data_IF_922887804716
#
_entry.id   IF_922887804716
#
_cell.length_a   1.000
_cell.length_b   1.000
_cell.length_c   1.000
_cell.angle_alpha   90.00
_cell.angle_beta   90.00
_cell.angle_gamma   90.00
#
_symmetry.space_group_name_H-M   'P 1'
#
loop_
_entity.id
_entity.type
_entity.pdbx_description
1 polymer ?
#
# COMPACT_ATOMS: atom_id res chain seq x y z
N UNK A 1 9.10 -14.59 -35.23
CA UNK A 1 8.35 -13.07 -35.71
C UNK A 1 7.71 -12.62 -34.66
N UNK A 2 8.84 -11.84 -33.50
CA UNK A 2 7.41 -10.73 -32.46
C UNK A 2 6.71 -9.99 -33.21
N UNK A 3 5.56 -9.76 -33.57
CA UNK A 3 5.03 -8.38 -33.78
C UNK A 3 5.48 -7.45 -33.06
N UNK A 4 5.78 -6.45 -33.00
CA UNK A 4 5.64 -5.05 -31.80
C UNK A 4 4.45 -5.00 -31.76
N UNK A 5 4.31 -5.19 -30.55
CA UNK A 5 2.86 -4.87 -30.42
C UNK A 5 3.63 -3.24 -30.37
N UNK A 6 2.46 -2.18 -30.69
CA UNK A 6 2.34 -0.64 -30.65
C UNK A 6 1.85 -1.04 -29.68
N UNK A 7 2.85 -0.09 -28.40
CA UNK A 7 2.76 0.05 -27.01
C UNK A 7 1.53 0.71 -26.49
N UNK A 8 0.09 0.61 -26.83
CA UNK A 8 -0.70 1.57 -26.44
C UNK A 8 -1.45 1.33 -24.50
N UNK A 9 -0.29 0.67 -24.08
CA UNK A 9 -0.35 0.87 -22.64
C UNK A 9 -0.69 3.04 -21.95
N UNK A 10 -1.64 2.62 -21.71
CA UNK A 10 -1.83 3.76 -20.25
C UNK A 10 -0.87 3.88 -19.78
N UNK A 11 -0.01 5.32 -19.41
CA UNK A 11 0.96 5.87 -18.71
C UNK A 11 0.00 6.84 -17.71
N UNK A 12 0.82 7.38 -16.50
CA UNK A 12 0.31 8.57 -16.02
C UNK A 12 -0.60 9.45 -16.64
N UNK A 13 -0.95 10.43 -15.83
CA UNK A 13 -1.51 11.59 -16.44
C UNK A 13 -0.64 12.98 -16.13
N UNK A 14 -0.79 13.56 -17.22
CA UNK A 14 -0.18 14.77 -17.34
C UNK A 14 0.32 15.22 -15.62
N UNK A 15 1.43 15.50 -15.43
CA UNK A 15 1.57 16.33 -14.07
C UNK A 15 0.58 17.48 -13.84
N UNK A 16 -0.07 17.32 -12.86
CA UNK A 16 -1.27 18.49 -12.06
C UNK A 16 -1.02 18.99 -10.48
N UNK A 17 -1.33 20.16 -10.17
CA UNK A 17 -1.01 20.39 -8.72
C UNK A 17 -2.68 20.26 -7.93
N UNK A 18 -2.44 20.23 -6.35
CA UNK A 18 -3.46 20.02 -5.99
C UNK A 18 -3.91 21.68 -5.65
N UNK A 19 -5.49 21.45 -5.68
CA UNK A 19 -5.80 23.08 -5.63
C UNK A 19 -6.06 23.57 -3.86
N UNK A 20 -6.11 21.87 -2.93
CA UNK A 20 -6.62 22.55 -1.80
C UNK A 20 -5.54 21.34 -1.26
N UNK A 21 -4.50 21.69 -0.05
CA UNK A 21 -3.89 21.22 0.95
C UNK A 21 -4.06 21.30 2.20
N UNK A 22 -4.23 20.64 3.56
CA UNK A 22 -3.56 21.06 4.70
C UNK A 22 -3.37 19.92 5.81
N UNK A 23 -3.56 20.16 6.54
CA UNK A 23 -3.23 18.93 8.04
C UNK A 23 -4.64 19.10 8.99
N UNK A 24 -4.76 17.88 8.97
CA UNK A 24 -6.55 17.40 9.83
C UNK A 24 -6.05 16.90 11.03
N UNK A 25 -6.51 17.23 12.46
CA UNK A 25 -6.18 16.85 13.82
C UNK A 25 -7.15 15.58 13.81
N UNK A 26 -6.68 14.99 14.46
CA UNK A 26 -7.55 13.21 13.72
C UNK A 26 -7.48 12.85 15.10
N UNK A 27 -6.90 13.25 16.18
CA UNK A 27 -6.82 13.28 17.83
C UNK A 27 -5.75 12.15 17.90
N UNK A 28 -5.27 11.56 19.11
CA UNK A 28 -4.17 10.84 19.86
C UNK A 28 -3.29 11.40 19.77
N UNK A 29 -2.86 12.66 19.10
CA UNK A 29 -2.26 13.86 18.81
C UNK A 29 -1.34 13.11 17.64
N UNK A 30 -2.17 13.16 16.74
CA UNK A 30 -2.03 12.97 15.49
C UNK A 30 -3.31 14.00 14.44
N UNK A 31 -1.56 14.41 13.60
CA UNK A 31 -2.35 15.33 12.42
C UNK A 31 -1.98 14.83 11.22
N UNK A 32 -2.97 14.61 10.15
CA UNK A 32 -3.05 14.26 8.92
C UNK A 32 -2.18 15.01 7.42
N UNK A 33 -1.60 14.70 6.92
CA UNK A 33 -1.42 15.57 6.01
C UNK A 33 -2.03 14.73 4.72
N UNK A 34 -3.05 16.16 3.85
CA UNK A 34 -4.05 15.35 2.72
C UNK A 34 -4.04 16.51 1.60
N UNK A 35 -4.02 15.95 0.53
CA UNK A 35 -4.53 16.97 -0.59
C UNK A 35 -5.42 16.71 -1.42
N UNK A 36 -6.55 17.92 -1.98
CA UNK A 36 -7.51 17.61 -3.16
C UNK A 36 -7.21 18.04 -3.96
N UNK A 37 -7.07 17.18 -4.95
CA UNK A 37 -6.67 17.34 -6.74
C UNK A 37 -7.74 16.87 -7.77
N UNK A 38 -7.62 17.45 -9.16
CA UNK A 38 -8.27 17.25 -9.76
C UNK A 38 -9.33 18.09 -10.11
N UNK A 39 -10.56 18.01 -10.54
CA UNK A 39 -12.17 18.53 -10.21
C UNK A 39 -12.79 18.43 -9.31
N UNK A 40 -13.06 19.80 -8.56
CA UNK A 40 -13.49 19.91 -6.91
C UNK A 40 -15.12 19.43 -7.19
N UNK A 41 -15.62 19.21 -8.68
CA UNK A 41 -17.26 18.87 -8.91
C UNK A 41 -16.93 17.29 -9.80
N UNK A 42 -15.33 16.95 -9.68
CA UNK A 42 -15.59 15.44 -10.16
C UNK A 42 -15.88 14.11 -9.30
N UNK A 43 -15.73 13.04 -9.68
CA UNK A 43 -16.14 11.61 -8.80
C UNK A 43 -15.11 11.67 -7.70
N UNK A 44 -15.83 11.44 -6.68
CA UNK A 44 -15.14 11.76 -5.74
C UNK A 44 -13.91 9.80 -5.59
N UNK A 45 -12.51 10.06 -5.07
CA UNK A 45 -11.97 8.93 -5.24
C UNK A 45 -10.73 9.39 -3.90
N UNK A 46 -10.68 8.24 -3.20
CA UNK A 46 -9.16 8.41 -2.29
C UNK A 46 -8.66 7.63 -2.62
N UNK A 47 -7.15 7.79 -2.55
CA UNK A 47 -5.92 6.68 -2.27
C UNK A 47 -5.25 6.77 -1.26
N UNK A 48 -5.17 5.76 -1.25
CA UNK A 48 -4.80 4.45 0.21
C UNK A 48 -3.52 4.18 0.02
N UNK A 49 -2.00 5.08 0.31
CA UNK A 49 -0.91 4.12 -0.09
C UNK A 49 -0.26 3.11 0.85
N UNK A 50 0.73 2.46 -0.42
CA UNK A 50 0.98 0.91 0.87
C UNK A 50 2.23 1.32 1.95
N UNK A 51 2.95 0.45 2.03
CA UNK A 51 4.00 0.06 3.54
C UNK A 51 3.19 -0.72 4.21
N UNK A 52 3.12 -0.27 5.54
CA UNK A 52 2.08 0.78 6.29
C UNK A 52 3.83 1.52 6.09
N UNK A 53 3.18 2.93 6.39
CA UNK A 53 4.28 4.23 6.37
C UNK A 53 5.31 4.43 5.62
N UNK A 54 4.70 4.25 3.62
CA UNK A 54 5.51 4.29 2.62
C UNK A 54 5.15 6.09 2.25
N UNK A 55 4.33 6.86 2.77
CA UNK A 55 3.84 8.04 2.59
C UNK A 55 3.07 8.29 0.95
N UNK A 56 2.37 9.15 0.65
CA UNK A 56 2.05 9.52 -0.85
C UNK A 56 3.02 10.34 -1.40
N UNK A 57 2.85 10.07 -2.80
CA UNK A 57 3.47 10.86 -3.68
C UNK A 57 3.01 11.68 -4.96
N UNK A 58 3.21 12.58 -5.91
CA UNK A 58 2.26 13.16 -6.84
C UNK A 58 1.85 11.85 -7.76
N UNK A 59 2.39 10.81 -7.73
CA UNK A 59 2.15 10.43 -9.05
C UNK A 59 0.92 9.15 -8.57
N UNK A 60 0.69 9.11 -7.13
CA UNK A 60 -0.79 8.74 -6.90
C UNK A 60 -1.85 9.51 -7.29
N UNK A 61 -1.97 10.49 -7.16
CA UNK A 61 -2.90 11.18 -8.25
C UNK A 61 -2.97 11.36 -9.77
N UNK A 62 -1.82 11.19 -10.01
CA UNK A 62 -2.14 10.26 -11.72
C UNK A 62 -2.29 9.60 -12.60
N UNK A 63 -2.98 8.64 -11.41
CA UNK A 63 -3.05 7.52 -11.65
C UNK A 63 -5.35 7.57 -12.13
N UNK A 64 -5.32 8.89 -11.90
CA UNK A 64 -6.70 9.33 -12.26
C UNK A 64 -6.94 10.14 -13.13
N UNK A 65 -7.64 10.42 -14.18
CA UNK A 65 -8.14 11.28 -15.22
C UNK A 65 -8.21 12.44 -13.95
N UNK A 66 -7.70 14.04 -14.22
CA UNK A 66 -8.08 15.02 -13.40
C UNK A 66 -9.25 15.81 -13.88
N UNK A 67 -10.36 15.55 -15.29
CA UNK A 67 -11.09 16.05 -15.61
C UNK A 67 -12.40 15.72 -15.08
N UNK A 68 -11.86 14.43 -14.39
CA UNK A 68 -13.09 13.72 -14.16
C UNK A 68 -13.28 13.15 -12.73
N UNK A 69 -12.43 13.61 -11.91
CA UNK A 69 -12.26 12.97 -10.23
C UNK A 69 -11.95 13.96 -9.48
N UNK A 70 -12.53 14.31 -8.37
CA UNK A 70 -12.11 14.40 -7.03
C UNK A 70 -11.27 13.99 -6.26
N UNK A 71 -9.93 14.40 -6.67
CA UNK A 71 -8.80 13.37 -6.16
C UNK A 71 -8.38 13.56 -4.28
N UNK A 72 -8.41 12.81 -3.49
CA UNK A 72 -8.16 13.13 -2.45
C UNK A 72 -6.70 12.13 -1.78
N UNK A 73 -5.66 12.72 -1.89
CA UNK A 73 -4.39 11.65 -1.08
C UNK A 73 -3.64 12.17 -0.20
N UNK A 74 -3.44 11.68 0.78
CA UNK A 74 -3.01 11.99 2.43
C UNK A 74 -1.68 10.70 3.03
N UNK A 75 -1.29 11.73 3.85
CA UNK A 75 -0.62 10.61 4.15
C UNK A 75 -0.73 9.82 5.48
N UNK A 76 -0.55 8.61 5.60
CA UNK A 76 -1.39 7.75 7.00
C UNK A 76 -0.30 8.40 8.39
N UNK A 77 -1.21 7.90 9.66
CA UNK A 77 -0.32 8.15 10.44
C UNK A 77 1.26 8.07 10.45
N UNK A 78 2.06 8.76 11.02
CA UNK A 78 3.48 8.56 11.21
C UNK A 78 4.00 8.62 10.07
N UNK A 79 3.75 8.88 8.93
CA UNK A 79 4.49 9.22 7.52
C UNK A 79 4.40 10.11 6.46
N UNK A 80 5.51 10.58 5.92
CA UNK A 80 5.04 11.46 4.98
C UNK A 80 5.49 12.97 5.37
N UNK A 81 3.71 13.65 5.16
CA UNK A 81 4.55 14.97 6.13
C UNK A 81 3.30 14.90 7.43
N UNK A 82 2.70 14.17 7.76
CA UNK A 82 1.94 13.55 9.16
C UNK A 82 2.47 13.57 9.94
N UNK A 83 2.27 13.94 10.84
CA UNK A 83 2.95 14.01 12.54
C UNK A 83 1.66 13.24 13.41
N UNK A 84 2.66 12.73 14.52
CA UNK A 84 4.20 12.30 15.11
C UNK A 84 4.83 11.91 13.89
N UNK A 85 6.35 12.41 13.10
CA UNK A 85 6.76 11.52 11.98
C UNK A 85 7.57 9.84 13.17
N UNK A 86 7.12 8.81 12.12
CA UNK A 86 7.46 7.56 12.70
C UNK A 86 6.91 6.77 13.75
N UNK A 87 5.96 7.60 14.29
CA UNK A 87 5.08 7.27 15.69
C UNK A 87 4.35 6.01 15.34
N UNK A 88 4.10 5.22 16.77
CA UNK A 88 3.83 3.80 16.64
C UNK A 88 2.34 4.06 17.30
N UNK A 89 2.36 5.02 18.26
CA UNK A 89 1.40 5.00 19.34
C UNK A 89 0.04 5.29 18.88
N UNK A 90 -1.33 4.83 18.99
CA UNK A 90 -2.83 5.09 18.09
C UNK A 90 -2.74 4.95 16.99
N UNK A 91 -1.22 3.99 16.05
CA UNK A 91 -1.40 3.74 14.91
C UNK A 91 -1.88 2.35 14.41
N UNK A 92 -3.10 2.13 14.57
CA UNK A 92 -3.44 1.08 14.09
C UNK A 92 -4.60 0.50 12.89
N UNK A 93 -4.74 -0.24 12.25
CA UNK A 93 -5.84 -0.45 11.30
C UNK A 93 -7.40 0.47 11.34
N UNK A 94 -7.34 0.07 12.65
CA UNK A 94 -8.85 0.70 13.13
C UNK A 94 -8.77 2.11 13.53
N UNK A 95 -7.80 2.54 13.69
CA UNK A 95 -7.40 4.40 13.58
C UNK A 95 -7.69 5.13 12.23
N UNK A 96 -6.51 4.11 11.49
CA UNK A 96 -6.65 4.78 9.83
C UNK A 96 -8.19 4.43 9.26
N UNK A 97 -8.73 3.24 9.64
CA UNK A 97 -10.04 3.22 8.84
C UNK A 97 -11.66 4.64 9.64
N UNK A 98 -11.02 5.02 10.93
CA UNK A 98 -11.39 6.04 11.47
C UNK A 98 -11.02 6.96 10.77
N UNK A 99 -9.58 7.44 10.53
CA UNK A 99 -9.38 8.83 10.23
C UNK A 99 -9.67 8.88 8.68
N UNK A 100 -9.88 7.82 7.51
CA UNK A 100 -10.24 7.76 6.53
C UNK A 100 -11.96 8.39 6.82
N UNK A 101 -12.62 8.17 7.41
CA UNK A 101 -13.99 8.88 7.82
C UNK A 101 -13.91 9.44 8.30
N UNK A 102 -12.96 10.40 9.12
CA UNK A 102 -12.99 11.96 9.33
C UNK A 102 -12.46 12.31 7.76
N UNK A 103 -11.69 12.36 7.28
CA UNK A 103 -11.31 12.55 5.83
C UNK A 103 -11.75 13.06 4.90
N UNK A 104 -12.96 11.96 4.81
CA UNK A 104 -14.60 11.89 4.05
C UNK A 104 -14.87 12.84 4.20
N UNK A 105 -15.89 12.92 5.53
CA UNK A 105 -16.78 14.00 6.09
C UNK A 105 -16.02 15.68 6.07
N UNK A 106 -14.98 16.12 6.93
CA UNK A 106 -14.33 17.11 7.34
C UNK A 106 -13.21 17.39 6.31
N UNK A 107 -13.10 16.79 5.14
CA UNK A 107 -11.86 17.35 4.33
C UNK A 107 -12.81 16.96 2.79
N UNK A 108 -12.95 15.91 2.39
CA UNK A 108 -13.14 16.08 0.88
C UNK A 108 -15.26 15.88 0.65
N UNK A 109 -15.84 16.08 2.14
CA UNK A 109 -17.21 16.91 1.97
C UNK A 109 -18.17 15.82 1.30
N UNK A 110 -18.04 14.22 1.12
CA UNK A 110 -18.70 13.93 0.26
C UNK A 110 -19.23 12.20 1.02
N UNK A 111 -20.56 11.90 0.40
CA UNK A 111 -21.19 10.38 0.70
C UNK A 111 -20.44 9.27 0.60
N UNK A 112 -20.21 9.35 -0.44
CA UNK A 112 -19.45 7.99 -1.08
C UNK A 112 -18.36 8.48 -1.80
N UNK A 113 -17.63 7.47 -2.30
CA UNK A 113 -16.30 7.38 -2.61
C UNK A 113 -15.71 6.42 -3.30
N UNK A 114 -15.07 6.43 -4.70
CA UNK A 114 -14.00 4.92 -5.13
C UNK A 114 -12.79 5.00 -4.10
N UNK A 115 -12.59 3.58 -3.61
CA UNK A 115 -11.44 3.55 -2.98
C UNK A 115 -10.49 2.78 -3.70
N UNK A 116 -9.25 3.48 -3.85
CA UNK A 116 -8.36 2.97 -4.33
C UNK A 116 -6.74 2.81 -3.44
N UNK A 117 -6.32 1.21 -3.64
CA UNK A 117 -5.70 1.19 -2.45
C UNK A 117 -4.34 -0.37 -3.57
N UNK A 118 -3.22 0.11 -3.09
CA UNK A 118 -2.36 -1.17 -3.05
C UNK A 118 -1.63 -1.54 -2.20
N UNK A 119 -1.11 -2.63 -2.61
CA UNK A 119 -0.18 -3.45 -1.21
C UNK A 119 -0.52 -3.25 0.29
N UNK A 120 -0.27 -2.85 1.26
CA UNK A 120 -0.90 -2.29 2.27
C UNK A 120 -2.04 -1.72 2.12
N UNK A 121 -2.15 -0.85 1.32
CA UNK A 121 -3.44 0.11 0.60
C UNK A 121 -4.24 -0.79 0.37
N UNK A 122 -4.07 -1.81 -0.07
CA UNK A 122 -5.56 -2.97 -0.72
C UNK A 122 -5.99 -3.54 0.54
N UNK A 123 -4.95 -3.79 1.54
CA UNK A 123 -5.33 -4.31 3.22
C UNK A 123 -6.70 -3.29 4.09
N UNK A 124 -5.84 -2.11 3.78
CA UNK A 124 -6.51 -0.84 4.61
C UNK A 124 -7.97 -0.33 3.46
N UNK A 125 -7.89 -0.54 2.16
CA UNK A 125 -9.24 -0.53 1.26
C UNK A 125 -9.78 -1.62 1.71
N UNK A 126 -9.74 -2.64 1.86
CA UNK A 126 -10.76 -3.99 2.41
C UNK A 126 -10.79 -3.85 3.74
N UNK A 127 -10.47 -3.61 4.74
CA UNK A 127 -10.78 -3.04 5.93
C UNK A 127 -11.91 -1.88 6.19
N UNK A 128 -11.87 -0.61 5.46
CA UNK A 128 -11.97 0.27 4.92
C UNK A 128 -13.61 -0.42 4.36
N UNK A 129 -13.68 -0.94 3.28
CA UNK A 129 -14.99 -1.10 2.56
C UNK A 129 -15.45 -2.05 3.59
N UNK A 130 -15.16 -2.92 4.07
CA UNK A 130 -15.75 -4.01 4.69
C UNK A 130 -16.44 -3.25 6.28
N UNK A 131 -15.88 -2.25 6.61
CA UNK A 131 -16.67 -1.59 7.92
C UNK A 131 -17.47 -0.38 7.37
N UNK A 132 -17.59 0.04 6.19
CA UNK A 132 -18.44 1.12 5.73
C UNK A 132 -18.52 0.72 4.13
N UNK A 133 -19.33 -0.24 3.95
CA UNK A 133 -19.55 -0.49 2.45
C UNK A 133 -20.76 0.16 1.78
N UNK A 134 -21.24 1.27 2.55
CA UNK A 134 -22.37 2.11 2.25
C UNK A 134 -21.93 3.54 1.95
N UNK A 135 -20.54 3.33 2.38
CA UNK A 135 -19.50 4.19 1.75
C UNK A 135 -18.61 4.51 0.48
N UNK A 136 -18.84 3.46 -0.13
CA UNK A 136 -17.76 2.88 -1.60
C UNK A 136 -18.82 2.36 -2.59
N UNK A 137 -17.95 3.53 -3.44
CA UNK A 137 -18.62 3.42 -5.03
C UNK A 137 -18.39 2.25 -5.64
N UNK A 138 -17.26 2.24 -5.93
CA UNK A 138 -15.90 0.90 -6.26
C UNK A 138 -14.96 0.81 -6.05
N UNK A 139 -14.17 0.24 -6.19
CA UNK A 139 -12.81 -0.66 -5.23
C UNK A 139 -11.87 -0.85 -6.91
N UNK A 140 -10.43 -0.04 -6.29
CA UNK A 140 -9.74 -0.31 -7.34
C UNK A 140 -8.52 -1.05 -6.44
N UNK A 141 -7.86 -1.89 -6.16
CA UNK A 141 -6.86 -2.86 -6.03
C UNK A 141 -5.77 -2.88 -6.86
N UNK A 142 -4.44 -3.13 -5.84
CA UNK A 142 -3.03 -3.78 -6.39
C UNK A 142 -2.46 -4.67 -5.63
N UNK A 143 -1.50 -5.63 -6.30
CA UNK A 143 -1.03 -5.77 -5.18
C UNK A 143 -1.64 -6.86 -3.62
N UNK A 144 -2.40 -7.56 -4.20
CA UNK A 144 -3.28 -7.82 -2.50
C UNK A 144 -2.42 -8.52 -2.06
N UNK A 145 -3.14 -7.96 -0.77
CA UNK A 145 -2.10 -8.35 1.14
C UNK A 145 -3.42 -8.48 1.78
N UNK A 146 -3.15 -9.53 2.34
CA UNK A 146 -4.43 -10.06 3.14
C UNK A 146 -4.29 -10.14 4.36
N UNK A 147 -2.97 -9.92 4.88
CA UNK A 147 -2.50 -10.35 6.49
C UNK A 147 -2.38 -11.94 6.68
N UNK A 148 -2.49 -12.61 5.48
CA UNK A 148 -2.64 -13.91 6.65
C UNK A 148 -1.29 -14.53 6.68
N UNK A 149 -1.10 -15.06 7.79
CA UNK A 149 0.26 -15.90 8.34
C UNK A 149 1.24 -16.27 7.38
N UNK A 150 0.80 -16.83 6.43
CA UNK A 150 1.53 -17.23 5.07
C UNK A 150 1.86 -16.36 4.29
N UNK A 151 1.64 -15.25 4.46
CA UNK A 151 2.17 -13.92 3.74
C UNK A 151 3.17 -13.49 4.28
N UNK A 152 2.97 -13.28 5.66
CA UNK A 152 4.27 -13.00 6.47
C UNK A 152 5.21 -13.83 6.24
N UNK A 153 5.09 -15.23 6.47
CA UNK A 153 6.13 -16.50 6.66
C UNK A 153 6.71 -16.05 5.06
N UNK A 154 5.71 -15.93 4.02
CA UNK A 154 6.76 -15.58 2.61
C UNK A 154 7.95 -14.93 2.75
N UNK A 155 7.30 -13.62 3.15
CA UNK A 155 8.30 -12.50 3.21
C UNK A 155 9.87 -12.64 4.52
N UNK A 156 9.40 -13.20 6.00
CA UNK A 156 10.27 -13.02 7.05
C UNK A 156 10.66 -14.40 7.19
N UNK A 157 10.51 -15.62 6.45
CA UNK A 157 10.70 -16.65 6.86
C UNK A 157 11.12 -17.63 5.49
N UNK A 158 10.77 -17.65 4.79
CA UNK A 158 11.17 -18.46 3.49
C UNK A 158 10.16 -18.30 2.54
N UNK A 159 10.51 -17.96 1.29
CA UNK A 159 9.87 -18.16 -0.13
C UNK A 159 10.40 -16.95 -0.82
N UNK A 160 10.30 -15.66 -0.09
CA UNK A 160 11.03 -14.53 -1.31
C UNK A 160 12.45 -14.57 -0.75
N UNK A 161 13.05 -15.40 0.07
CA UNK A 161 14.29 -16.05 0.40
C UNK A 161 14.99 -16.68 -0.72
N UNK A 162 13.56 -17.28 -1.31
CA UNK A 162 14.72 -18.75 -2.33
C UNK A 162 14.86 -17.56 -3.82
N UNK A 163 14.01 -16.74 -4.34
CA UNK A 163 14.09 -15.68 -5.56
C UNK A 163 15.17 -14.63 -5.14
N UNK A 164 15.89 -14.06 -3.90
CA UNK A 164 16.33 -13.06 -3.30
C UNK A 164 17.18 -13.87 -2.43
N UNK A 165 18.44 -14.90 -2.38
CA UNK A 165 19.46 -15.32 -1.31
C UNK A 165 20.36 -14.25 -0.87
N UNK A 166 21.13 -13.44 -2.07
CA UNK A 166 22.14 -12.36 -1.72
C UNK A 166 21.41 -11.49 -0.29
N UNK A 167 20.02 -10.81 -1.29
CA UNK A 167 19.35 -10.12 0.40
C UNK A 167 18.87 -10.56 1.17
N UNK A 168 18.66 -11.70 1.11
CA UNK A 168 18.66 -12.44 2.55
C UNK A 168 19.77 -12.89 3.40
N UNK A 169 20.71 -12.88 2.86
CA UNK A 169 21.41 -13.35 3.61
C UNK A 169 22.42 -11.48 4.67
N UNK A 170 22.40 -10.18 3.96
CA UNK A 170 22.33 -8.87 4.39
C UNK A 170 21.21 -8.96 5.18
N UNK A 171 19.87 -9.22 4.71
CA UNK A 171 18.59 -8.89 6.05
C UNK A 171 18.82 -9.74 7.10
N UNK A 172 19.51 -10.73 7.06
CA UNK A 172 19.46 -11.74 8.41
C UNK A 172 20.56 -11.96 8.85
N UNK A 173 21.80 -10.92 8.02
CA UNK A 173 23.12 -10.75 8.91
C UNK A 173 23.35 -10.31 9.86
N UNK A 174 22.15 -8.52 10.14
CA UNK A 174 21.75 -8.04 11.01
C UNK A 174 21.29 -8.51 12.41
N UNK A 175 20.71 -9.47 12.50
CA UNK A 175 20.34 -10.16 13.07
C UNK A 175 20.90 -11.40 14.11
N UNK A 176 21.68 -11.78 15.49
CA UNK A 176 21.88 -12.76 15.98
C UNK A 176 21.44 -14.13 15.63
N UNK A 177 22.83 -14.97 15.80
CA UNK A 177 21.43 -16.40 14.84
C UNK A 177 20.70 -17.11 15.88
N UNK A 178 20.91 -16.48 17.13
CA UNK A 178 19.54 -17.03 17.96
C UNK A 178 18.25 -16.39 18.20
N UNK A 179 18.15 -14.99 17.43
CA UNK A 179 17.12 -14.26 17.29
C UNK A 179 16.68 -14.61 15.85
N UNK A 180 17.19 -15.21 15.14
CA UNK A 180 16.49 -15.48 13.86
C UNK A 180 15.28 -16.19 13.03
N UNK A 181 14.82 -17.09 14.03
CA UNK A 181 13.45 -17.61 14.83
C UNK A 181 12.36 -17.18 14.18
N UNK A 182 12.11 -15.70 14.58
CA UNK A 182 11.67 -14.57 14.39
C UNK A 182 12.15 -13.35 14.16
N UNK A 183 12.04 -13.14 12.85
CA UNK A 183 12.57 -12.04 12.01
C UNK A 183 11.96 -10.43 12.47
N UNK A 184 10.94 -10.81 12.26
CA UNK A 184 10.01 -9.54 12.94
C UNK A 184 9.94 -8.86 13.99
N UNK A 185 10.13 -9.70 14.98
CA UNK A 185 10.58 -9.13 16.97
C UNK A 185 11.56 -8.90 16.77
N UNK A 186 12.71 -9.68 16.13
CA UNK A 186 14.01 -9.48 15.99
C UNK A 186 14.61 -7.68 15.68
N UNK A 187 13.64 -7.41 14.78
CA UNK A 187 13.82 -6.27 13.75
C UNK A 187 13.08 -5.51 14.80
N UNK A 188 11.90 -5.73 15.46
CA UNK A 188 10.67 -4.89 16.83
C UNK A 188 12.01 -4.25 17.70
N UNK A 189 12.51 -5.12 18.27
CA UNK A 189 14.00 -4.76 19.25
C UNK A 189 14.75 -3.95 18.70
N UNK A 190 15.37 -3.51 17.55
CA UNK A 190 15.99 -3.13 16.77
C UNK A 190 15.49 -1.45 16.68
N UNK A 191 14.15 -1.46 15.46
CA UNK A 191 13.42 -0.66 15.00
C UNK A 191 13.06 -0.04 16.38
N UNK A 192 12.91 0.12 17.79
CA UNK A 192 12.87 0.88 18.49
C UNK A 192 13.30 0.72 19.95
N UNK A 193 14.92 0.77 19.43
CA UNK A 193 15.93 0.77 20.21
C UNK A 193 16.13 1.81 20.36
N UNK A 194 16.51 2.66 22.02
CA UNK A 194 17.10 3.96 22.04
C UNK A 194 18.68 4.56 21.27
N UNK A 195 18.93 3.82 21.09
CA UNK A 195 20.25 4.07 20.01
C UNK A 195 19.66 4.75 18.79
N UNK A 196 19.67 6.11 18.17
CA UNK A 196 19.18 5.96 16.92
C UNK A 196 20.05 5.24 15.31
N UNK A 197 21.71 4.85 15.68
CA UNK A 197 22.27 4.42 14.52
C UNK A 197 21.52 2.63 14.52
N UNK A 198 21.54 2.04 15.81
CA UNK A 198 21.11 0.78 15.99
C UNK A 198 19.39 1.10 15.04
N UNK A 199 18.88 2.20 15.42
CA UNK A 199 17.24 1.87 14.72
C UNK A 199 17.71 2.43 13.24
N UNK A 200 18.49 3.30 12.69
CA UNK A 200 18.88 3.52 11.11
C UNK A 200 19.14 1.97 10.42
N UNK A 201 20.22 1.72 10.83
CA UNK A 201 20.70 0.53 10.56
C UNK A 201 19.45 -0.67 10.38
N UNK A 202 18.81 -1.13 11.42
CA UNK A 202 17.67 -1.83 11.44
C UNK A 202 16.85 -1.35 10.11
N UNK A 203 16.48 -0.09 9.87
CA UNK A 203 15.67 0.18 9.00
C UNK A 203 16.12 0.59 7.61
N UNK A 204 17.32 0.52 8.12
CA UNK A 204 18.26 0.26 6.04
C UNK A 204 18.07 -1.24 5.78
N UNK A 205 18.40 -2.04 6.71
CA UNK A 205 18.62 -3.59 6.29
C UNK A 205 16.96 -4.06 6.19
N UNK A 206 16.16 -3.60 6.89
CA UNK A 206 14.41 -3.94 6.73
C UNK A 206 13.81 -3.43 5.35
N UNK A 207 14.21 -1.77 5.37
CA UNK A 207 13.49 -1.11 3.79
C UNK A 207 14.81 -1.67 2.45
N UNK A 208 15.80 -2.40 2.65
CA UNK A 208 16.43 -2.79 1.37
C UNK A 208 16.21 -3.79 1.11
N UNK A 209 15.61 -5.12 1.91
CA UNK A 209 14.88 -6.33 1.71
C UNK A 209 13.66 -6.45 1.40
N UNK A 210 12.63 -4.97 1.58
CA UNK A 210 11.50 -4.92 0.94
C UNK A 210 11.78 -4.39 -0.34
N UNK A 211 12.62 -3.32 -0.66
CA UNK A 211 13.08 -2.75 -1.80
C UNK A 211 13.56 -3.67 -3.19
N UNK A 212 14.27 -4.83 -2.60
CA UNK A 212 14.37 -5.74 -3.64
C UNK A 212 12.95 -6.85 -3.76
N UNK A 213 12.46 -7.10 -3.32
CA UNK A 213 11.19 -7.73 -3.31
C UNK A 213 10.17 -6.99 -4.11
N UNK A 214 10.28 -5.83 -4.42
CA UNK A 214 8.97 -4.91 -4.90
C UNK A 214 9.25 -4.67 -6.19
N UNK A 215 9.81 -4.82 -6.77
CA UNK A 215 10.27 -4.78 -8.50
C UNK A 215 10.52 -6.01 -8.94
N UNK A 216 10.26 -5.82 -10.32
CA UNK A 216 10.18 -7.07 -11.39
C UNK A 216 11.34 -7.49 -11.49
N UNK A 217 12.29 -5.95 -12.20
CA UNK A 217 13.50 -5.63 -12.35
C UNK A 217 14.71 -5.37 -11.66
N UNK A 218 15.64 -5.24 -11.23
CA UNK A 218 16.58 -4.50 -10.51
C UNK A 218 16.53 -2.99 -10.87
N UNK A 219 16.19 -1.87 -9.78
CA UNK A 219 15.69 -0.59 -10.27
C UNK A 219 16.79 -0.14 -8.48
N UNK A 220 17.74 0.58 -9.01
CA UNK A 220 19.07 0.83 -8.07
C UNK A 220 18.29 2.33 -7.97
N UNK A 221 17.67 3.27 -8.57
CA UNK A 221 17.12 4.57 -8.00
C UNK A 221 16.23 4.19 -6.78
N UNK A 222 15.40 3.32 -7.04
CA UNK A 222 14.03 3.01 -6.62
C UNK A 222 14.27 2.57 -5.04
N UNK A 223 15.72 1.36 -4.67
CA UNK A 223 15.95 1.16 -3.70
C UNK A 223 17.00 2.18 -3.08
N UNK A 224 17.61 2.90 -4.04
CA UNK A 224 17.85 4.37 -2.82
C UNK A 224 17.45 5.18 -2.09
N UNK A 225 16.17 5.12 -2.84
CA UNK A 225 14.74 5.67 -2.27
C UNK A 225 13.74 5.11 -1.06
N UNK A 226 14.33 4.21 -1.48
CA UNK A 226 13.48 3.09 0.01
C UNK A 226 14.80 3.16 1.00
N UNK A 227 16.04 3.20 0.83
CA UNK A 227 16.83 3.41 1.85
C UNK A 227 17.72 4.84 2.53
N UNK A 228 16.59 5.86 1.66
CA UNK A 228 17.16 7.12 2.78
C UNK A 228 16.47 7.09 3.75
N UNK A 229 16.97 8.05 4.56
CA UNK A 229 17.36 7.50 6.27
C UNK A 229 15.73 7.93 6.89
N UNK A 230 15.15 8.91 6.72
CA UNK A 230 14.18 9.03 6.89
C UNK A 230 12.78 8.61 6.19
N UNK A 231 13.19 7.95 5.34
CA UNK A 231 12.04 7.24 4.45
C UNK A 231 12.18 6.22 5.02
N UNK A 232 13.29 5.22 5.23
CA UNK A 232 13.59 3.71 5.66
C UNK A 232 13.48 3.66 7.09
N UNK A 233 13.49 4.73 7.95
CA UNK A 233 12.77 4.84 9.67
C UNK A 233 11.64 4.61 9.75
N UNK A 234 10.74 5.58 8.77
CA UNK A 234 9.16 5.68 8.51
C UNK A 234 8.56 4.67 8.37
N UNK A 235 9.09 3.66 7.16
CA UNK A 235 8.46 2.34 6.71
C UNK A 235 8.99 1.45 7.61
N UNK A 236 10.27 1.36 8.14
CA UNK A 236 10.65 0.13 8.19
C UNK A 236 10.02 0.06 10.06
N UNK A 237 9.93 1.38 10.76
CA UNK A 237 8.98 0.94 12.10
C UNK A 237 8.06 0.79 11.97
N UNK A 238 7.05 1.66 10.86
CA UNK A 238 5.77 1.71 10.94
C UNK A 238 5.48 -0.13 10.40
N UNK A 239 5.78 -0.08 9.19
CA UNK A 239 5.53 -1.79 8.74
C UNK A 239 6.12 -2.94 9.77
N UNK A 240 6.89 -2.65 10.20
CA UNK A 240 7.59 -3.95 11.44
C UNK A 240 6.17 -4.06 12.70
N UNK A 241 6.08 -2.60 13.02
CA UNK A 241 4.56 -2.37 14.09
C UNK A 241 3.47 -3.01 13.48
N UNK A 242 2.93 -2.92 12.26
CA UNK A 242 1.98 -3.82 11.54
C UNK A 242 2.49 -5.20 11.66
N UNK A 243 3.18 -5.68 11.15
CA UNK A 243 3.63 -7.26 10.70
C UNK A 243 3.82 -8.06 12.25
N UNK A 244 4.55 -7.04 12.97
CA UNK A 244 4.14 -8.00 14.93
C UNK A 244 3.19 -8.10 15.73
N UNK A 245 1.58 -7.13 14.84
CA UNK A 245 0.62 -6.99 15.45
C UNK A 245 -0.34 -7.85 14.83
N UNK A 246 -0.38 -8.20 13.68
CA UNK A 246 -0.64 -8.97 12.49
C UNK A 246 -1.98 -8.00 11.61
N UNK A 247 -1.58 -6.51 11.56
CA UNK A 247 -2.42 -5.53 11.32
C UNK A 247 -3.27 -5.22 12.10
N UNK A 248 -3.79 -5.77 13.41
CA UNK A 248 -4.95 -5.83 14.15
C UNK A 248 -6.12 -6.60 13.40
N UNK A 249 -5.63 -7.66 12.71
CA UNK A 249 -6.65 -8.60 11.67
C UNK A 249 -6.62 -9.73 12.23
N UNK A 250 -7.83 -10.07 12.63
CA UNK A 250 -7.46 -11.80 12.50
C UNK A 250 -7.43 -12.77 11.17
N UNK A 251 -6.80 -13.62 11.45
CA UNK A 251 -6.41 -14.87 10.77
C UNK A 251 -7.71 -14.81 9.89
N UNK A 252 -7.63 -14.78 8.33
CA UNK A 252 -8.61 -14.95 7.25
C UNK A 252 -9.81 -13.73 7.34
N UNK A 253 -9.61 -12.58 8.70
CA UNK A 253 -10.36 -11.52 8.82
C UNK A 253 -11.19 -11.34 7.16
N UNK A 254 -10.14 -10.77 6.44
CA UNK A 254 -10.44 -9.96 4.95
C UNK A 254 -10.89 -10.47 4.10
N UNK A 255 -10.93 -12.07 3.88
CA UNK A 255 -12.05 -13.05 3.02
C UNK A 255 -12.96 -13.31 3.99
N UNK A 256 -13.41 -13.84 5.13
CA UNK A 256 -14.35 -13.77 5.65
C UNK A 256 -15.21 -12.54 5.34
N UNK A 257 -14.80 -11.45 5.61
CA UNK A 257 -15.40 -10.42 4.97
C UNK A 257 -16.14 -10.00 3.70
N UNK A 258 -15.60 -10.73 2.66
CA UNK A 258 -15.63 -10.32 1.54
C UNK A 258 -17.05 -10.43 0.98
N UNK A 259 -18.19 -11.06 1.35
CA UNK A 259 -19.24 -10.80 1.41
C UNK A 259 -20.22 -9.48 1.06
N UNK A 260 -19.69 -8.48 2.54
CA UNK A 260 -19.84 -7.14 2.45
C UNK A 260 -19.10 -6.21 1.17
N UNK A 261 -18.22 -6.88 0.50
CA UNK A 261 -18.41 -6.39 -1.02
C UNK A 261 -18.80 -6.36 -2.05
N UNK A 262 -19.71 -7.01 -1.97
CA UNK A 262 -21.05 -8.03 -2.75
C UNK A 262 -22.49 -6.88 -3.68
N UNK A 263 -21.86 -6.44 -4.80
CA UNK A 263 -22.75 -5.21 -5.15
C UNK A 263 -21.71 -3.84 -5.36
N UNK A 264 -21.02 -3.90 -4.66
CA UNK A 264 -19.65 -2.89 -5.32
C UNK A 264 -18.86 -3.54 -6.15
N UNK A 265 -18.46 -2.66 -7.67
CA UNK A 265 -17.83 -3.06 -8.66
C UNK A 265 -16.57 -2.77 -8.12
N UNK A 266 -15.62 -3.85 -8.23
CA UNK A 266 -14.07 -3.84 -8.02
C UNK A 266 -13.17 -4.41 -9.01
N UNK A 267 -12.50 -3.85 -9.39
CA UNK A 267 -10.94 -4.04 -10.21
C UNK A 267 -9.85 -4.49 -9.47
N UNK A 268 -8.91 -5.51 -9.35
CA UNK A 268 -7.64 -5.86 -8.90
C UNK A 268 -7.01 -6.08 -10.05
N UNK A 269 -5.57 -5.58 -9.87
CA UNK A 269 -4.49 -5.45 -10.54
C UNK A 269 -3.11 -6.06 -10.10
N UNK A 270 -3.02 -7.44 -10.44
CA UNK A 270 -1.89 -8.15 -10.21
C UNK A 270 -1.04 -8.63 -10.58
N UNK A 271 0.39 -8.67 -10.66
CA UNK A 271 1.50 -8.48 -11.04
C UNK A 271 1.69 -10.24 -10.97
N UNK A 272 1.58 -10.96 -12.00
CA UNK A 272 1.89 -12.41 -11.94
C UNK A 272 3.45 -12.94 -11.17
N UNK A 273 4.56 -12.01 -11.84
CA UNK A 273 5.71 -12.15 -10.76
C UNK A 273 5.93 -10.98 -9.50
N UNK A 274 4.83 -10.86 -8.72
CA UNK A 274 5.16 -10.23 -7.49
C UNK A 274 5.30 -11.03 -6.54
N UNK A 275 6.83 -10.62 -6.02
CA UNK A 275 7.47 -11.58 -5.30
C UNK A 275 7.24 -10.94 -3.64
N UNK A 276 6.41 -9.97 -3.88
CA UNK A 276 6.34 -9.19 -2.21
C UNK A 276 4.93 -9.26 -1.31
N UNK A 277 3.69 -9.56 -2.51
CA UNK A 277 2.14 -10.40 -1.83
C UNK A 277 1.84 -11.15 -3.28
N UNK A 278 2.58 -12.74 -3.26
CA UNK A 278 2.47 -13.55 -4.18
C UNK A 278 0.68 -13.38 -4.96
N UNK A 279 0.58 -13.82 -6.03
CA UNK A 279 -0.60 -13.57 -7.11
C UNK A 279 -2.03 -14.55 -5.87
N UNK A 280 -1.62 -15.48 -5.30
CA UNK A 280 -2.47 -16.64 -4.35
C UNK A 280 -3.05 -15.80 -3.70
N UNK A 281 -2.68 -14.09 -2.98
CA UNK A 281 -3.55 -14.18 -2.47
C UNK A 281 -4.39 -13.03 -2.94
N UNK A 282 -4.53 -12.27 -4.50
CA UNK A 282 -5.57 -12.43 -5.50
C UNK A 282 -6.36 -13.37 -5.73
N UNK A 283 -6.24 -14.53 -6.19
CA UNK A 283 -6.62 -15.10 -6.28
C UNK A 283 -7.64 -15.92 -5.34
N UNK A 284 -7.53 -16.16 -4.12
CA UNK A 284 -8.23 -16.18 -2.97
C UNK A 284 -9.19 -15.18 -3.12
N UNK A 285 -8.90 -14.01 -2.99
CA UNK A 285 -9.88 -12.76 -3.01
C UNK A 285 -10.82 -13.05 -4.24
N UNK A 286 -10.30 -13.06 -5.19
CA UNK A 286 -10.95 -13.33 -6.31
C UNK A 286 -12.31 -14.63 -6.08
N UNK A 287 -11.81 -15.46 -5.39
CA UNK A 287 -13.08 -16.87 -5.03
C UNK A 287 -13.65 -16.29 -3.89
N UNK A 288 -13.40 -15.32 -3.19
CA UNK A 288 -14.30 -14.59 -2.19
C UNK A 288 -15.33 -13.62 -2.44
N UNK A 289 -14.91 -12.84 -3.53
CA UNK A 289 -15.32 -12.10 -4.25
C UNK A 289 -15.73 -12.47 -5.80
N UNK A 290 -16.48 -12.92 -6.33
CA UNK A 290 -16.63 -13.56 -7.63
C UNK A 290 -16.89 -12.30 -8.78
N UNK A 291 -17.72 -11.34 -8.28
CA UNK A 291 -17.84 -9.83 -9.50
C UNK A 291 -16.85 -9.38 -9.44
N UNK A 292 -15.85 -9.14 -8.65
CA UNK A 292 -14.62 -8.38 -9.20
C UNK A 292 -13.67 -8.82 -9.85
N UNK A 293 -13.15 -7.78 -10.91
CA UNK A 293 -12.44 -8.10 -12.10
C UNK A 293 -11.08 -8.14 -11.71
N UNK A 294 -10.68 -9.48 -11.99
CA UNK A 294 -9.03 -9.62 -11.67
C UNK A 294 -8.51 -10.03 -12.12
N UNK A 295 -7.33 -8.60 -12.95
CA UNK A 295 -6.81 -8.67 -13.81
C UNK A 295 -5.11 -9.36 -13.65
N UNK A 296 -4.79 -9.91 -13.83
CA UNK A 296 -3.25 -11.02 -13.95
C UNK A 296 -2.53 -10.15 -14.88
N UNK A 297 -1.58 -9.66 -14.77
CA UNK A 297 -0.27 -8.64 -15.60
C UNK A 297 0.42 -9.72 -15.84
N UNK A 298 1.12 -10.18 -17.11
CA UNK A 298 1.87 -11.60 -17.21
C UNK A 298 3.06 -11.21 -17.44
N UNK A 299 3.43 -9.73 -17.46
CA UNK A 299 4.92 -9.30 -17.52
C UNK A 299 4.79 -8.40 -16.32
N UNK A 300 4.14 -8.21 -15.10
CA UNK A 300 4.49 -7.32 -13.81
C UNK A 300 4.36 -8.32 -12.84
N UNK A 301 5.41 -7.52 -11.65
CA UNK A 301 5.62 -7.54 -10.31
C UNK A 301 4.92 -6.93 -9.45
N UNK A 302 5.61 -6.23 -8.27
CA UNK A 302 4.49 -5.27 -7.44
C UNK A 302 4.56 -3.85 -7.52
N UNK A 303 4.99 -3.62 -8.15
CA UNK A 303 5.23 -1.78 -8.59
C UNK A 303 4.15 -1.16 -8.96
N UNK A 304 3.32 -0.28 -8.77
CA UNK A 304 2.31 0.03 -9.75
C UNK A 304 3.09 0.94 -10.71
N UNK A 305 3.82 1.38 -11.00
CA UNK A 305 4.76 2.03 -11.91
C UNK A 305 5.19 1.19 -12.63
N UNK A 306 5.46 0.05 -12.83
CA UNK A 306 5.60 -0.96 -14.05
C UNK A 306 4.54 -0.83 -14.92
N UNK A 307 4.83 -0.88 -16.32
CA UNK A 307 4.31 -0.77 -17.67
C UNK A 307 2.97 -1.29 -17.16
N UNK A 308 3.00 -2.72 -17.50
CA UNK A 308 1.38 -3.23 -17.56
C UNK A 308 0.54 -3.01 -16.07
N UNK A 309 0.88 -3.06 -14.97
CA UNK A 309 0.12 -2.38 -14.10
C UNK A 309 -0.57 -1.08 -14.20
N UNK A 310 0.58 -0.55 -14.43
CA UNK A 310 0.32 0.99 -14.29
C UNK A 310 -0.95 1.13 -15.65
N UNK A 311 -0.58 0.96 -16.66
CA UNK A 311 -1.93 0.57 -17.12
C UNK A 311 -3.32 -0.43 -16.98
N UNK A 312 -3.48 -1.03 -16.40
CA UNK A 312 -3.94 -1.94 -15.90
C UNK A 312 -4.94 -0.46 -14.64
N UNK A 313 -4.14 -0.14 -13.74
CA UNK A 313 -4.52 0.94 -12.85
C UNK A 313 -5.30 1.99 -13.31
N UNK A 314 -4.90 2.19 -14.50
CA UNK A 314 -5.29 3.64 -14.99
C UNK A 314 -6.75 3.45 -16.22
N UNK A 315 -6.78 2.40 -16.71
CA UNK A 315 -7.73 1.97 -17.35
C UNK A 315 -9.16 1.37 -16.30
N UNK A 316 -8.70 1.11 -15.23
CA UNK A 316 -9.38 0.57 -14.37
C UNK A 316 -9.95 2.07 -13.41
N UNK A 317 -9.02 3.08 -13.18
CA UNK A 317 -10.04 4.44 -12.92
C UNK A 317 -10.62 5.22 -14.07
N UNK A 318 -10.47 5.13 -15.39
CA UNK A 318 -11.34 5.46 -16.46
C UNK A 318 -12.50 4.41 -16.86
N UNK A 319 -12.18 3.38 -16.50
CA UNK A 319 -13.59 2.74 -16.60
C UNK A 319 -15.08 2.93 -15.53
N UNK A 320 -14.61 3.28 -14.48
CA UNK A 320 -15.26 4.30 -13.25
C UNK A 320 -15.53 5.80 -13.25
N UNK A 321 -15.27 6.18 -14.26
CA UNK A 321 -14.39 7.83 -14.32
C UNK A 321 -16.26 8.37 -14.70
N UNK A 322 -17.00 7.75 -15.23
CA UNK A 322 -18.17 7.75 -15.86
C UNK A 322 -19.63 8.05 -15.25
#
# INVERSE_FOLDING_TARGET
>A
MLARMTDDRRTHYPDFQPYDTGMLDVGDGHSLYWELSGNPNGKPAVFLHGGPGGGSSPKHRRQFNPDKYKILVFDQRGCGQSTPFASLEANTTWHLVADIEKLRTEVAKVEQWLVFGGSWGSTLSLAYAQAHPERVTEVVLRGIFLFHQNELDWLYKYGASELFPEGWDDFTGLVPRDERGDLVSAYRRRLTAADPATQLAAAKAWSNWEGLTVTLLPDPEMLAEFTEDNRAIAIARIENHYMANHGWLEEGQLLAGAEKLRGIPGVIVQGRHDNCTPTSAAWKLKKAWPEVDLQIIPDGGHLYSEPGILDGLVRATDKFAS
#
